data_IF_900511446657
#
_entry.id   IF_900511446657
#
_cell.length_a   1.000
_cell.length_b   1.000
_cell.length_c   1.000
_cell.angle_alpha   90.00
_cell.angle_beta   90.00
_cell.angle_gamma   90.00
#
_symmetry.space_group_name_H-M   'P 1'
#
loop_
_entity.id
_entity.type
_entity.pdbx_description
1 polymer ?
#
# COMPACT_ATOMS: atom_id res chain seq x y z
N UNK A 1 15.45 -0.73 -8.90
CA UNK A 1 15.30 -1.93 -9.43
C UNK A 1 13.98 -2.78 -10.01
N UNK A 2 14.13 -2.93 -10.57
CA UNK A 2 12.68 -4.26 -10.73
C UNK A 2 12.98 -5.86 -10.97
N UNK A 3 12.38 -6.60 -10.07
CA UNK A 3 12.82 -7.97 -9.92
C UNK A 3 11.40 -8.65 -9.03
N UNK A 4 10.54 -9.43 -10.50
CA UNK A 4 9.23 -9.35 -10.31
C UNK A 4 9.21 -10.61 -11.71
N UNK A 5 8.37 -11.90 -11.30
CA UNK A 5 7.68 -12.90 -12.80
C UNK A 5 7.66 -12.06 -13.97
N UNK A 6 7.90 -12.52 -14.67
CA UNK A 6 7.84 -12.35 -16.38
C UNK A 6 6.47 -11.54 -16.80
N UNK A 7 5.10 -12.10 -16.45
CA UNK A 7 3.95 -11.51 -16.08
C UNK A 7 3.88 -10.61 -15.49
N UNK A 8 4.58 -10.12 -13.98
CA UNK A 8 4.06 -9.15 -13.60
C UNK A 8 5.11 -7.69 -14.35
N UNK A 9 6.11 -8.17 -14.81
CA UNK A 9 6.94 -7.67 -15.33
C UNK A 9 6.29 -6.80 -16.65
N UNK A 10 5.48 -7.39 -17.21
CA UNK A 10 4.46 -7.06 -18.27
C UNK A 10 3.28 -6.07 -17.69
N UNK A 11 3.42 -6.18 -16.75
CA UNK A 11 2.12 -5.40 -16.08
C UNK A 11 2.62 -3.64 -16.20
N UNK A 12 4.09 -3.96 -15.36
CA UNK A 12 4.76 -2.88 -14.90
C UNK A 12 4.80 -2.12 -16.19
N UNK A 13 5.50 -2.95 -17.10
CA UNK A 13 5.82 -2.15 -18.72
C UNK A 13 4.77 -1.75 -19.16
N UNK A 14 3.32 -2.27 -18.61
CA UNK A 14 2.16 -1.49 -19.54
C UNK A 14 1.73 -0.46 -18.66
N UNK A 15 1.97 -0.18 -17.19
CA UNK A 15 1.90 1.33 -16.83
C UNK A 15 2.69 2.25 -17.09
N UNK A 16 4.03 1.91 -18.13
CA UNK A 16 4.87 2.75 -18.52
C UNK A 16 6.12 3.23 -17.28
N UNK A 17 6.28 2.23 -16.23
CA UNK A 17 6.82 2.47 -14.87
C UNK A 17 8.47 2.04 -15.93
N UNK A 18 9.21 2.78 -15.60
CA UNK A 18 10.84 2.33 -15.63
C UNK A 18 11.61 2.68 -14.16
N UNK A 19 12.65 2.09 -14.67
CA UNK A 19 13.26 2.19 -13.53
C UNK A 19 14.11 3.57 -13.03
N UNK A 20 14.20 4.56 -14.09
CA UNK A 20 14.15 6.01 -13.87
C UNK A 20 13.38 6.47 -12.89
N UNK A 21 12.02 6.36 -12.95
CA UNK A 21 10.51 6.62 -12.47
C UNK A 21 10.99 5.92 -11.08
N UNK A 22 11.38 5.32 -10.78
CA UNK A 22 11.60 4.36 -9.42
C UNK A 22 13.03 4.93 -8.73
N UNK A 23 14.06 5.51 -9.20
CA UNK A 23 14.87 5.89 -8.95
C UNK A 23 14.06 7.85 -8.64
N UNK A 24 13.69 8.34 -9.09
CA UNK A 24 13.03 9.80 -8.95
C UNK A 24 11.91 9.37 -7.78
N UNK A 25 11.39 7.96 -7.20
CA UNK A 25 10.55 8.20 -6.15
C UNK A 25 11.46 7.82 -4.92
N UNK A 26 12.64 7.00 -5.16
CA UNK A 26 13.50 7.29 -3.76
C UNK A 26 14.10 8.42 -3.53
N UNK A 27 14.11 9.04 -4.43
CA UNK A 27 15.49 10.70 -4.52
C UNK A 27 13.96 11.67 -3.80
N UNK A 28 12.69 11.13 -3.84
CA UNK A 28 11.80 11.87 -2.85
C UNK A 28 11.29 10.89 -2.15
N UNK A 29 11.92 10.32 -1.37
CA UNK A 29 12.12 9.38 -0.20
C UNK A 29 11.69 10.32 1.28
N UNK A 30 12.54 11.48 1.44
CA UNK A 30 12.67 13.04 2.17
C UNK A 30 11.44 13.38 2.56
N UNK A 31 10.24 13.67 1.40
CA UNK A 31 9.13 14.30 1.45
C UNK A 31 8.37 13.10 1.63
N UNK A 32 8.19 11.91 1.27
CA UNK A 32 7.32 11.25 1.70
C UNK A 32 7.69 10.79 3.15
N UNK A 33 8.80 11.09 3.81
CA UNK A 33 8.61 10.63 5.31
C UNK A 33 8.39 12.30 5.94
N UNK A 34 8.02 12.83 5.60
CA UNK A 34 7.75 14.78 6.03
C UNK A 34 6.39 14.48 6.25
N UNK A 35 5.59 14.11 5.31
CA UNK A 35 4.14 14.41 4.90
C UNK A 35 2.80 13.30 5.54
N UNK A 36 4.09 11.78 5.73
CA UNK A 36 3.60 10.62 5.88
C UNK A 36 2.36 9.96 6.57
N UNK A 37 2.79 10.94 8.04
CA UNK A 37 1.62 11.44 8.95
C UNK A 37 0.04 11.91 8.32
N UNK A 38 0.31 13.02 8.05
CA UNK A 38 -0.90 13.95 7.57
C UNK A 38 -1.76 12.99 6.61
N UNK A 39 -0.67 12.33 5.58
CA UNK A 39 -1.55 11.92 4.33
C UNK A 39 -2.26 10.78 5.02
N UNK A 40 -1.38 9.99 6.20
CA UNK A 40 -2.70 8.20 6.55
C UNK A 40 -3.67 8.97 7.15
N UNK A 41 -3.58 10.15 8.27
CA UNK A 41 -4.48 10.70 8.97
C UNK A 41 -5.65 11.13 7.54
N UNK A 42 -5.56 12.00 7.35
CA UNK A 42 -6.74 12.45 6.07
C UNK A 42 -7.03 11.60 5.22
N UNK A 43 -6.29 10.41 5.14
CA UNK A 43 -7.01 9.07 4.46
C UNK A 43 -8.08 8.64 5.56
N UNK A 44 -7.20 8.61 6.43
CA UNK A 44 -8.53 7.63 7.55
C UNK A 44 -9.53 8.29 8.44
N UNK A 45 -9.72 9.56 7.76
CA UNK A 45 -10.96 10.39 8.21
C UNK A 45 -11.61 10.54 7.38
N UNK A 46 -11.34 9.93 6.08
CA UNK A 46 -12.50 10.05 5.19
C UNK A 46 -13.15 9.09 4.67
N UNK A 47 -12.03 7.33 5.45
CA UNK A 47 -12.54 6.33 5.82
C UNK A 47 -13.41 6.39 7.02
N UNK A 48 -13.39 7.04 7.91
CA UNK A 48 -14.11 7.59 9.29
C UNK A 48 -15.54 7.81 9.13
N UNK A 49 -15.53 8.93 8.03
CA UNK A 49 -16.86 9.46 7.82
C UNK A 49 -17.90 8.19 6.77
N UNK A 50 -17.25 7.08 6.23
CA UNK A 50 -18.32 6.00 5.85
C UNK A 50 -18.70 4.79 7.11
N UNK A 51 -20.07 4.48 7.39
CA UNK A 51 -19.93 4.21 8.57
C UNK A 51 -19.78 2.58 8.05
N UNK A 52 -20.15 1.88 6.72
CA UNK A 52 -19.92 0.90 6.14
C UNK A 52 -18.42 0.27 6.50
N UNK A 53 -17.46 1.14 5.80
CA UNK A 53 -16.26 1.08 5.52
C UNK A 53 -15.68 0.83 7.42
N UNK A 54 -15.99 1.59 8.35
CA UNK A 54 -15.44 1.54 9.40
C UNK A 54 -16.27 0.44 10.35
N UNK A 55 -17.16 -0.19 9.78
CA UNK A 55 -17.89 -1.34 9.88
C UNK A 55 -17.13 -2.69 9.93
N UNK A 56 -16.61 -2.71 7.94
CA UNK A 56 -15.86 -3.54 7.93
C UNK A 56 -14.59 -3.84 8.46
N UNK A 57 -13.65 -2.65 8.67
CA UNK A 57 -12.40 -2.28 9.43
C UNK A 57 -12.53 -2.88 10.61
N UNK A 58 -13.67 -2.45 11.66
CA UNK A 58 -13.96 -3.22 12.81
C UNK A 58 -13.96 -5.03 13.04
N UNK A 59 -14.47 -5.59 11.97
CA UNK A 59 -14.28 -6.87 12.10
C UNK A 59 -13.28 -7.67 12.45
N UNK A 60 -11.74 -7.05 11.78
CA UNK A 60 -10.21 -7.26 11.41
C UNK A 60 -9.35 -6.58 12.18
N UNK A 61 -9.97 -5.48 12.21
CA UNK A 61 -8.95 -4.42 13.15
C UNK A 61 -9.37 -3.39 13.48
N UNK A 62 -8.96 -2.45 13.95
CA UNK A 62 -9.01 -1.37 14.07
C UNK A 62 -8.35 -0.17 13.31
N UNK A 63 -9.03 1.38 13.14
CA UNK A 63 -8.16 2.82 12.21
C UNK A 63 -6.99 2.41 13.10
N UNK A 64 -6.66 3.11 14.33
CA UNK A 64 -4.77 3.21 14.28
C UNK A 64 -3.75 2.46 13.95
N UNK A 65 -4.22 0.80 14.28
CA UNK A 65 -3.36 -0.26 13.87
C UNK A 65 -3.08 -0.35 12.38
N UNK A 66 -4.25 0.25 11.47
CA UNK A 66 -4.02 0.32 9.88
C UNK A 66 -3.62 1.60 9.38
N UNK A 67 -3.71 2.62 10.38
CA UNK A 67 -2.56 3.66 10.09
C UNK A 67 -0.97 3.53 10.05
N UNK A 68 -0.63 3.01 10.77
CA UNK A 68 0.80 2.25 11.36
C UNK A 68 1.00 1.58 10.08
N UNK A 69 0.19 0.46 9.96
CA UNK A 69 0.63 -0.23 8.48
C UNK A 69 0.71 0.65 7.73
N UNK A 70 0.14 1.24 6.94
CA UNK A 70 -0.33 1.96 5.95
C UNK A 70 0.67 3.14 6.12
N UNK A 71 1.17 3.54 7.38
CA UNK A 71 2.62 4.44 7.14
C UNK A 71 3.80 3.91 6.59
N UNK A 72 4.07 2.59 6.81
CA UNK A 72 4.88 1.49 6.51
C UNK A 72 4.57 1.40 4.96
N UNK A 73 3.50 1.43 4.47
CA UNK A 73 3.11 0.89 3.24
C UNK A 73 3.64 2.16 2.33
N UNK A 74 3.33 3.76 2.95
CA UNK A 74 3.79 4.68 1.90
C UNK A 74 5.15 4.67 1.86
N UNK A 75 5.92 4.58 3.04
CA UNK A 75 7.32 4.68 2.77
C UNK A 75 8.43 3.67 1.87
N UNK A 76 7.26 2.60 1.72
CA UNK A 76 7.88 1.29 0.74
C UNK A 76 7.61 1.92 -0.25
N UNK A 77 6.67 2.78 -1.21
CA UNK A 77 6.82 3.08 -2.33
C UNK A 77 7.96 4.47 -2.73
N UNK A 78 8.89 4.91 -1.62
CA UNK A 78 9.70 5.40 -2.25
C UNK A 78 11.01 4.58 -1.92
N UNK A 79 10.94 3.17 -2.17
CA UNK A 79 12.09 2.43 -1.60
C UNK A 79 13.02 2.65 -2.38
N UNK A 80 12.28 2.55 -3.61
CA UNK A 80 13.13 2.31 -5.09
C UNK A 80 13.26 1.00 -5.84
N UNK A 81 12.78 0.16 -5.28
CA UNK A 81 12.94 -0.99 -6.01
C UNK A 81 11.20 -1.34 -5.92
N UNK A 82 11.27 -2.79 -6.79
CA UNK A 82 10.05 -3.58 -6.80
C UNK A 82 10.05 -4.54 -7.35
N UNK A 83 10.30 -5.29 -5.93
CA UNK A 83 10.15 -6.78 -5.69
C UNK A 83 8.82 -7.89 -5.48
N UNK A 84 9.05 -8.88 -6.29
CA UNK A 84 8.07 -10.22 -5.99
C UNK A 84 7.75 -10.16 -4.51
N UNK A 85 8.26 -9.93 -3.44
CA UNK A 85 7.58 -10.33 -2.24
C UNK A 85 6.72 -9.20 -1.60
N UNK A 86 5.22 -10.43 -1.91
CA UNK A 86 4.08 -9.85 -1.05
C UNK A 86 4.51 -9.78 0.27
N UNK A 87 4.55 -8.88 0.55
CA UNK A 87 4.59 -8.67 2.31
C UNK A 87 3.25 -8.92 3.06
N UNK A 88 3.79 -10.29 3.98
CA UNK A 88 2.78 -11.12 4.40
C UNK A 88 1.29 -9.97 5.26
N UNK A 89 1.28 -9.00 5.54
CA UNK A 89 0.26 -8.41 5.60
C UNK A 89 -0.74 -8.12 4.68
N UNK A 90 -0.33 -7.54 3.31
CA UNK A 90 -1.15 -7.65 2.47
C UNK A 90 -1.97 -8.61 1.95
N UNK A 91 -1.21 -9.94 1.69
CA UNK A 91 -2.15 -10.94 1.27
C UNK A 91 -2.46 -11.59 2.44
N UNK A 92 -2.38 -11.54 3.49
CA UNK A 92 -3.37 -11.65 4.87
C UNK A 92 -4.66 -11.09 4.40
N UNK A 93 -4.65 -9.57 4.74
CA UNK A 93 -6.10 -8.93 4.24
C UNK A 93 -6.45 -9.09 3.36
N UNK A 94 -6.12 -9.04 2.13
CA UNK A 94 -6.62 -9.32 0.95
C UNK A 94 -7.00 -10.63 0.73
N UNK A 95 -6.51 -11.57 1.36
CA UNK A 95 -7.57 -13.20 1.51
C UNK A 95 -8.61 -12.98 2.46
N UNK A 96 -8.26 -12.39 3.38
CA UNK A 96 -9.54 -12.17 4.49
C UNK A 96 -10.22 -11.74 3.65
N UNK A 97 -10.48 -10.35 2.91
CA UNK A 97 -11.57 -9.86 2.04
C UNK A 97 -12.20 -11.04 1.58
N UNK A 98 -11.27 -11.53 0.52
CA UNK A 98 -11.80 -12.34 -0.54
C UNK A 98 -12.42 -13.59 -0.05
N UNK A 99 -11.78 -14.49 1.01
CA UNK A 99 -13.03 -15.31 1.74
C UNK A 99 -14.01 -15.35 2.30
N UNK A 100 -14.02 -13.76 2.65
CA UNK A 100 -15.45 -13.05 3.17
C UNK A 100 -16.29 -12.82 2.19
N UNK A 101 -15.94 -12.65 1.16
CA UNK A 101 -16.99 -12.39 -0.16
C UNK A 101 -17.63 -13.64 -0.94
N UNK A 102 -16.18 -14.80 -0.61
CA UNK A 102 -16.33 -15.84 -1.63
C UNK A 102 -17.67 -16.99 -1.03
N UNK A 103 -18.18 -16.70 -0.44
CA UNK A 103 -19.18 -17.54 0.67
C UNK A 103 -20.75 -16.59 0.24
#
# INVERSE_FOLDING_TARGET
MINVTTERKKQIEYTGLTEQDLKLLADCRPIFQKVVDEVVDRFYDHVGAQPELVSLIARVSDIERLKETQKGYWLSLADGTIDQDVQPGRAAALKSILDEYAA
#
